data_IF_157677637840
#
_entry.id   IF_157677637840
#
_cell.length_a   1.000
_cell.length_b   1.000
_cell.length_c   1.000
_cell.angle_alpha   90.00
_cell.angle_beta   90.00
_cell.angle_gamma   90.00
#
_symmetry.space_group_name_H-M   'P 1'
#
loop_
_entity.id
_entity.type
_entity.pdbx_description
1 polymer ?
#
# COMPACT_ATOMS: atom_id res chain seq x y z
N UNK A 1 3.49 -11.05 17.10
CA UNK A 1 4.21 -12.08 15.36
C UNK A 1 4.16 -10.72 14.48
N UNK A 2 5.28 -10.86 13.82
CA UNK A 2 5.95 -9.41 12.98
C UNK A 2 4.52 -9.06 11.96
N UNK A 3 3.85 -9.99 10.77
CA UNK A 3 3.09 -10.53 10.10
C UNK A 3 1.50 -9.10 10.68
N UNK A 4 0.85 -9.75 12.34
CA UNK A 4 -0.10 -9.02 12.74
C UNK A 4 0.18 -7.40 12.88
N UNK A 5 1.30 -7.05 13.17
CA UNK A 5 1.96 -5.55 13.03
C UNK A 5 1.90 -4.97 12.03
N UNK A 6 2.45 -5.67 10.70
CA UNK A 6 2.56 -4.86 9.71
C UNK A 6 1.14 -4.67 8.79
N UNK A 7 -0.50 -5.88 9.13
CA UNK A 7 -1.50 -6.01 8.85
C UNK A 7 -2.02 -5.01 9.30
N UNK A 8 -1.70 -4.33 10.74
CA UNK A 8 -2.35 -3.21 11.32
C UNK A 8 -2.02 -2.09 10.93
N UNK A 9 -0.25 -2.25 10.73
CA UNK A 9 -0.41 -0.37 10.22
C UNK A 9 -0.88 -0.75 8.76
N UNK A 10 -0.69 -1.47 7.77
CA UNK A 10 -1.41 -1.46 7.14
C UNK A 10 -3.03 -1.14 6.40
N UNK A 11 -3.90 -1.85 7.91
CA UNK A 11 -5.44 -0.73 8.01
C UNK A 11 -5.07 0.28 7.96
N UNK A 12 -3.96 0.79 9.16
CA UNK A 12 -4.42 2.26 9.41
C UNK A 12 -3.89 3.42 8.08
N UNK A 13 -2.92 2.61 7.06
CA UNK A 13 -2.43 3.12 6.06
C UNK A 13 -4.32 3.24 5.44
N UNK A 14 -4.47 2.11 5.18
CA UNK A 14 -5.75 2.21 4.02
C UNK A 14 -6.80 2.92 4.68
N UNK A 15 -7.04 3.11 5.58
CA UNK A 15 -8.08 4.55 6.21
C UNK A 15 -8.20 5.37 5.88
N UNK A 16 -6.05 5.86 5.86
CA UNK A 16 -6.04 7.03 5.77
C UNK A 16 -5.64 7.44 4.45
N UNK A 17 -5.42 6.86 3.92
CA UNK A 17 -5.80 6.63 2.02
C UNK A 17 -6.57 7.16 1.36
N UNK A 18 -7.79 6.13 1.75
CA UNK A 18 -9.29 6.56 1.55
C UNK A 18 -10.04 7.63 2.18
N UNK A 19 -9.76 7.58 2.98
CA UNK A 19 -10.18 9.00 4.03
C UNK A 19 -10.01 10.15 3.04
N UNK A 20 -8.71 10.43 2.88
CA UNK A 20 -8.03 11.53 2.07
C UNK A 20 -8.21 11.19 0.27
N UNK A 21 -8.07 10.40 -0.27
CA UNK A 21 -8.40 10.33 -1.58
C UNK A 21 -10.46 10.54 -1.69
N UNK A 22 -11.22 10.04 -0.27
CA UNK A 22 -12.74 10.47 -0.72
C UNK A 22 -12.77 11.91 -0.44
N UNK A 23 -12.47 12.56 0.54
CA UNK A 23 -12.77 13.90 0.94
C UNK A 23 -11.76 14.65 -0.70
N UNK A 24 -10.47 14.66 -1.43
CA UNK A 24 -10.06 14.88 -2.07
C UNK A 24 -10.93 14.97 -3.79
N UNK A 25 -11.55 13.54 -4.05
CA UNK A 25 -12.58 13.61 -4.65
C UNK A 25 -13.60 14.50 -5.02
N UNK A 26 -14.00 14.26 -3.62
CA UNK A 26 -15.41 15.12 -2.76
C UNK A 26 -15.29 16.41 -4.16
N UNK A 27 -14.43 16.84 -3.65
CA UNK A 27 -14.32 18.39 -3.32
C UNK A 27 -13.49 18.59 -4.84
N UNK A 28 -13.28 17.72 -5.66
CA UNK A 28 -12.75 17.52 -7.12
C UNK A 28 -14.11 17.91 -8.05
N UNK A 29 -14.87 16.31 -7.89
CA UNK A 29 -16.08 16.69 -8.10
C UNK A 29 -17.10 17.79 -8.32
N UNK A 30 -17.14 18.63 -6.98
CA UNK A 30 -17.89 19.76 -6.68
C UNK A 30 -17.65 20.63 -7.42
N UNK A 31 -15.92 20.73 -7.87
CA UNK A 31 -15.65 21.84 -8.51
C UNK A 31 -15.53 21.01 -10.03
N UNK A 32 -16.51 20.61 -10.76
CA UNK A 32 -16.55 19.85 -12.18
C UNK A 32 -15.39 19.66 -12.71
N UNK A 33 -14.38 19.42 -11.81
CA UNK A 33 -12.91 18.13 -12.37
C UNK A 33 -13.86 16.31 -12.39
N UNK A 34 -12.65 16.03 -13.11
CA UNK A 34 -12.81 14.52 -13.17
C UNK A 34 -11.94 13.91 -11.63
N UNK A 35 -12.19 12.61 -11.47
CA UNK A 35 -12.08 11.99 -10.30
C UNK A 35 -10.93 11.16 -10.49
N UNK A 36 -9.76 11.16 -9.39
CA UNK A 36 -8.08 10.73 -9.51
C UNK A 36 -8.08 9.33 -9.41
N UNK A 37 -7.70 9.00 -9.82
CA UNK A 37 -7.13 7.44 -9.39
C UNK A 37 -7.03 6.50 -8.36
N UNK A 38 -7.29 5.86 -7.99
CA UNK A 38 -8.01 4.61 -6.63
C UNK A 38 -6.31 4.81 -6.25
N UNK A 39 -6.08 4.92 -4.93
CA UNK A 39 -4.74 4.54 -4.66
C UNK A 39 -4.01 3.27 -4.52
N UNK A 40 -2.85 3.15 -4.05
CA UNK A 40 -2.17 2.37 -4.01
C UNK A 40 -0.86 2.32 -3.09
N UNK A 41 -1.28 1.08 -1.94
CA UNK A 41 -0.69 0.81 -1.26
C UNK A 41 0.73 -0.56 -1.24
N UNK A 42 1.75 -0.87 -0.58
CA UNK A 42 2.60 -1.61 -0.62
C UNK A 42 3.29 -2.09 0.74
N UNK A 43 3.48 -3.57 0.74
CA UNK A 43 3.51 -4.66 1.80
C UNK A 43 4.73 -5.15 1.59
N UNK A 44 5.63 -5.43 2.79
CA UNK A 44 6.91 -6.26 2.33
C UNK A 44 6.65 -7.95 3.03
N UNK A 45 5.91 -7.98 3.73
CA UNK A 45 5.22 -9.12 4.16
C UNK A 45 4.52 -9.98 3.31
N UNK A 46 4.70 -10.99 2.82
CA UNK A 46 3.51 -12.23 2.35
C UNK A 46 2.47 -12.63 2.64
N UNK A 47 3.19 -12.61 4.05
CA UNK A 47 2.07 -13.31 4.93
C UNK A 47 1.05 -12.40 4.80
N UNK A 48 1.19 -11.15 5.72
CA UNK A 48 -0.19 -10.18 5.74
C UNK A 48 -0.29 -9.88 4.72
N UNK A 49 0.28 -10.09 3.32
CA UNK A 49 -0.56 -9.79 1.88
C UNK A 49 -1.46 -10.81 1.60
N UNK A 50 -1.28 -11.87 1.78
CA UNK A 50 -1.89 -13.01 2.10
C UNK A 50 -3.71 -12.96 2.64
N UNK A 51 -2.92 -12.80 3.77
CA UNK A 51 -4.03 -12.73 5.04
C UNK A 51 -4.94 -11.15 4.76
N UNK A 52 -4.67 -10.26 3.86
CA UNK A 52 -5.47 -9.12 3.17
C UNK A 52 -6.23 -9.54 2.22
N UNK A 53 -5.82 -10.29 1.25
CA UNK A 53 -6.25 -10.86 0.26
C UNK A 53 -7.74 -12.20 0.09
N UNK A 54 -6.99 -13.08 1.23
CA UNK A 54 -7.85 -14.10 1.47
C UNK A 54 -8.59 -14.46 2.69
N UNK A 55 -9.76 -14.65 2.67
CA UNK A 55 -10.25 -14.94 3.60
C UNK A 55 -10.10 -16.32 4.40
N UNK A 56 -9.81 -17.42 4.09
CA UNK A 56 -9.46 -18.30 4.51
C UNK A 56 -8.78 -18.56 5.35
N UNK A 57 -7.56 -17.54 5.61
CA UNK A 57 -6.33 -16.98 6.60
C UNK A 57 -7.51 -16.66 8.21
N UNK A 58 -7.26 -17.31 8.77
CA UNK A 58 -7.00 -17.44 10.58
C UNK A 58 -8.38 -16.88 10.87
N UNK A 59 -9.15 -17.56 12.20
CA UNK A 59 -10.66 -17.57 12.89
C UNK A 59 -10.31 -17.06 14.40
N UNK A 60 -9.80 -16.18 14.65
CA UNK A 60 -9.24 -15.65 15.91
C UNK A 60 -9.15 -14.32 16.27
N UNK A 61 -10.18 -14.03 17.48
CA UNK A 61 -10.53 -12.89 18.52
C UNK A 61 -11.25 -11.63 17.35
N UNK A 62 -12.37 -11.48 17.73
CA UNK A 62 -13.20 -10.46 17.38
C UNK A 62 -12.86 -8.97 17.18
N UNK A 63 -11.98 -8.05 17.72
CA UNK A 63 -11.45 -7.21 17.58
C UNK A 63 -10.16 -7.40 16.26
N UNK A 64 -9.83 -8.26 16.03
CA UNK A 64 -8.68 -8.66 14.76
C UNK A 64 -9.85 -8.91 13.51
N UNK A 65 -10.73 -9.66 13.58
CA UNK A 65 -11.79 -9.56 12.82
C UNK A 65 -12.13 -8.28 12.20
N UNK A 66 -12.52 -7.34 12.70
CA UNK A 66 -13.21 -6.30 12.54
C UNK A 66 -12.17 -5.35 11.80
N UNK A 67 -10.83 -5.14 12.22
CA UNK A 67 -9.51 -4.69 11.32
C UNK A 67 -9.51 -4.94 10.41
N UNK A 68 -9.82 -5.82 9.89
CA UNK A 68 -9.20 -7.31 9.41
C UNK A 68 -10.10 -7.49 7.90
N UNK A 69 -11.76 -7.61 8.02
CA UNK A 69 -12.71 -7.21 7.18
C UNK A 69 -12.83 -5.37 6.82
N UNK A 70 -12.38 -4.37 7.09
CA UNK A 70 -12.59 -3.48 6.66
C UNK A 70 -11.46 -3.21 5.52
N UNK A 71 -9.71 -3.90 5.63
CA UNK A 71 -9.09 -3.81 4.89
C UNK A 71 -8.80 -4.53 3.75
N UNK A 72 -9.78 -5.95 3.88
CA UNK A 72 -10.43 -7.01 2.83
C UNK A 72 -11.14 -6.60 2.12
N UNK A 73 -12.13 -5.83 2.79
CA UNK A 73 -13.85 -5.20 1.81
C UNK A 73 -12.80 -4.20 1.02
N UNK A 74 -12.40 -3.23 1.57
CA UNK A 74 -11.55 -2.59 0.80
C UNK A 74 -10.76 -2.41 -0.42
N UNK A 75 -10.02 -4.23 -0.11
CA UNK A 75 -9.28 -4.45 -1.65
C UNK A 75 -10.16 -5.51 -2.15
N UNK A 76 -11.13 -5.89 -2.20
CA UNK A 76 -12.50 -6.57 -2.73
C UNK A 76 -12.91 -5.47 -3.01
N UNK A 77 -13.22 -4.75 -3.21
CA UNK A 77 -13.79 -3.46 -3.75
C UNK A 77 -13.18 -2.40 -4.61
N UNK A 78 -11.84 -3.22 -4.56
CA UNK A 78 -10.84 -2.75 -5.39
C UNK A 78 -10.84 -0.87 -5.11
N UNK A 79 -11.21 -0.52 -3.61
CA UNK A 79 -11.29 1.21 -3.71
C UNK A 79 -9.82 1.14 -2.93
N UNK A 80 -8.98 0.41 -3.10
CA UNK A 80 -8.01 0.99 -2.55
C UNK A 80 -6.91 -0.92 -3.76
N UNK A 81 -5.32 -0.26 -4.04
CA UNK A 81 -4.79 -1.61 -4.60
C UNK A 81 -3.82 -1.51 -3.52
N UNK A 82 -3.21 -3.28 -3.87
CA UNK A 82 -2.25 -3.54 -2.49
C UNK A 82 -1.18 -4.49 -3.50
N UNK A 83 0.28 -3.92 -3.52
CA UNK A 83 1.24 -4.36 -3.95
C UNK A 83 2.31 -4.90 -3.09
N UNK A 84 3.52 -5.91 -3.49
CA UNK A 84 4.38 -6.69 -2.64
C UNK A 84 5.27 -5.40 -3.10
N UNK A 85 5.99 -4.92 -2.00
CA UNK A 85 7.50 -4.65 -2.05
C UNK A 85 8.56 -5.41 -1.36
N UNK A 86 9.81 -5.60 -2.24
CA UNK A 86 10.87 -6.23 -1.38
C UNK A 86 11.44 -5.17 0.11
N UNK A 87 11.25 -6.17 1.10
CA UNK A 87 12.11 -5.08 2.18
C UNK A 87 13.11 -4.12 2.02
N UNK A 88 14.25 -4.83 1.14
CA UNK A 88 15.24 -4.21 0.54
C UNK A 88 15.35 -2.91 0.00
N UNK A 89 13.87 -2.95 -0.55
CA UNK A 89 13.37 -1.69 -1.65
C UNK A 89 12.49 -1.17 -0.89
N UNK A 90 11.84 -1.16 0.44
CA UNK A 90 10.99 -0.80 0.82
C UNK A 90 11.56 0.71 1.67
N UNK A 91 11.35 1.77 1.15
CA UNK A 91 11.81 3.13 1.73
C UNK A 91 11.24 3.76 2.75
N UNK A 92 10.12 2.98 3.27
CA UNK A 92 9.43 3.08 4.44
C UNK A 92 10.14 2.89 5.76
N UNK A 93 10.88 1.70 5.72
CA UNK A 93 12.19 0.78 6.57
C UNK A 93 12.51 2.03 7.00
N UNK A 94 13.72 2.86 6.30
CA UNK A 94 14.01 4.12 6.60
C UNK A 94 13.22 4.69 8.12
N UNK A 95 12.27 5.10 8.23
CA UNK A 95 11.53 5.95 9.25
C UNK A 95 10.96 5.07 10.27
N UNK A 96 10.56 3.04 9.88
CA UNK A 96 10.16 2.45 10.56
C UNK A 96 10.69 1.46 11.40
N UNK A 97 12.52 1.95 11.25
CA UNK A 97 13.06 0.21 11.94
C UNK A 97 14.58 0.85 11.81
N UNK A 98 15.51 0.36 12.67
CA UNK A 98 16.63 1.05 12.99
C UNK A 98 17.30 -0.09 11.81
N UNK A 99 17.49 0.88 10.83
CA UNK A 99 18.42 -0.40 9.42
C UNK A 99 20.15 -0.42 9.60
N UNK A 100 20.37 -1.27 9.06
CA UNK A 100 21.67 -1.49 9.12
C UNK A 100 22.81 -0.69 7.82
N UNK A 101 23.60 -0.59 7.97
CA UNK A 101 24.46 0.71 7.17
C UNK A 101 23.81 0.37 5.71
N UNK A 102 24.33 -1.13 5.22
CA UNK A 102 24.09 -1.85 3.93
C UNK A 102 22.76 -1.29 3.23
N UNK A 103 21.90 -1.67 4.05
CA UNK A 103 20.60 -1.53 3.29
C UNK A 103 20.34 -0.24 3.29
N UNK A 104 20.03 0.92 4.75
CA UNK A 104 20.07 2.27 4.98
C UNK A 104 21.14 2.69 3.27
N UNK A 105 21.97 2.48 2.65
CA UNK A 105 22.71 2.84 1.67
C UNK A 105 22.05 2.86 0.29
N UNK A 106 21.65 1.39 -0.04
CA UNK A 106 20.78 0.95 -0.50
C UNK A 106 19.27 1.77 -0.96
N UNK A 107 18.57 1.90 0.16
CA UNK A 107 17.25 2.28 -0.19
C UNK A 107 17.64 3.56 -0.27
N UNK A 108 18.90 4.70 0.42
CA UNK A 108 19.07 5.79 -0.46
C UNK A 108 19.23 6.18 -1.94
N UNK A 109 20.32 5.12 -2.42
CA UNK A 109 20.27 5.22 -3.71
C UNK A 109 19.01 4.56 -4.73
N UNK A 110 18.33 3.96 -3.88
CA UNK A 110 16.75 3.93 -4.94
C UNK A 110 15.93 5.55 -4.75
N UNK A 111 16.13 6.32 -3.74
CA UNK A 111 15.12 7.67 -2.97
C UNK A 111 15.78 8.43 -4.66
N UNK A 112 17.23 8.54 -4.43
CA UNK A 112 18.11 9.36 -5.16
C UNK A 112 18.20 8.77 -6.69
N UNK A 113 17.89 7.46 -7.26
CA UNK A 113 18.09 7.70 -8.57
C UNK A 113 16.72 7.47 -8.67
N UNK A 114 15.31 7.19 -8.19
CA UNK A 114 14.25 7.56 -8.66
C UNK A 114 13.53 8.84 -8.61
N UNK A 115 14.40 9.78 -8.70
CA UNK A 115 14.29 11.19 -8.35
C UNK A 115 14.91 11.71 -10.17
N UNK A 116 15.72 10.88 -10.77
CA UNK A 116 16.40 11.34 -11.80
C UNK A 116 15.24 10.46 -13.10
N UNK A 117 14.71 9.73 -12.71
CA UNK A 117 13.87 8.80 -13.47
C UNK A 117 12.73 9.20 -14.07
N UNK A 118 11.74 10.16 -13.33
CA UNK A 118 10.83 10.63 -13.30
C UNK A 118 9.55 10.91 -14.91
N UNK A 119 10.74 10.66 -15.73
CA UNK A 119 10.51 10.90 -17.11
C UNK A 119 9.61 9.52 -17.67
N UNK A 120 9.81 7.90 -17.14
CA UNK A 120 9.96 6.82 -18.04
C UNK A 120 9.14 6.10 -17.23
N UNK A 121 8.57 6.01 -15.72
CA UNK A 121 8.15 4.69 -15.15
C UNK A 121 6.66 4.96 -15.38
N UNK A 122 5.81 6.12 -15.75
CA UNK A 122 4.63 6.26 -16.43
C UNK A 122 4.26 5.39 -17.86
N UNK A 123 5.06 4.89 -18.51
CA UNK A 123 4.63 4.34 -19.61
C UNK A 123 4.59 3.05 -20.13
N UNK A 124 5.45 2.59 -19.06
CA UNK A 124 5.58 0.67 -19.69
C UNK A 124 4.51 -0.20 -18.46
N UNK A 125 4.25 -0.02 -17.38
CA UNK A 125 3.67 -0.57 -16.62
C UNK A 125 2.45 -1.24 -17.26
N UNK A 126 1.49 -0.29 -17.35
CA UNK A 126 0.07 0.00 -17.79
C UNK A 126 -0.09 -0.54 -19.20
N UNK A 127 0.53 -1.16 -20.36
CA UNK A 127 0.35 -2.02 -20.90
C UNK A 127 0.51 -3.25 -20.92
N UNK A 128 0.22 -3.94 -19.55
CA UNK A 128 0.14 -5.47 -19.40
C UNK A 128 -0.88 -5.98 -18.26
N UNK A 129 -2.39 -4.88 -18.56
CA UNK A 129 -3.37 -5.33 -17.82
C UNK A 129 -4.60 -4.53 -19.05
N UNK A 130 -4.84 -4.96 -20.01
CA UNK A 130 -5.82 -5.00 -21.02
C UNK A 130 -5.78 -6.02 -21.55
N UNK A 131 -6.70 -6.68 -20.46
CA UNK A 131 -7.72 -8.01 -21.64
C UNK A 131 -8.60 -8.02 -20.09
#
# INVERSE_FOLDING_TARGET
STYKAEYIALTKVVKEALYLYNSYNFNLTNLGFNTINKPKTFIDNLVAKELAENPKFYKKSKYINIKYHFTRESLLNKDIMLFHIDTKSNIVDILTKPLGKVIFNNILNIIYNNNNNNNTYNNNHIKEITY
#
